data_IF_070056376607
#
_entry.id   IF_070056376607
#
_cell.length_a   1.000
_cell.length_b   1.000
_cell.length_c   1.000
_cell.angle_alpha   90.00
_cell.angle_beta   90.00
_cell.angle_gamma   90.00
#
_symmetry.space_group_name_H-M   'P 1'
#
loop_
_entity.id
_entity.type
_entity.pdbx_description
1 polymer ?
#
# COMPACT_ATOMS: atom_id res chain seq x y z
N UNK A 1 -10.97 0.79 3.68
CA UNK A 1 -9.26 -0.06 4.13
C UNK A 1 -8.45 0.57 2.84
N UNK A 2 -7.32 0.99 3.07
CA UNK A 2 -6.40 0.68 2.12
C UNK A 2 -5.00 -0.04 2.18
N UNK A 3 -5.35 -0.93 1.32
CA UNK A 3 -4.20 -1.96 1.11
C UNK A 3 -3.29 -1.43 0.14
N UNK A 4 -2.25 -1.24 0.75
CA UNK A 4 -1.10 -1.21 -0.57
C UNK A 4 0.92 -1.38 0.01
N UNK A 5 1.10 -1.27 -1.19
CA UNK A 5 2.84 -1.92 -1.24
C UNK A 5 3.71 -0.84 -1.80
N UNK A 6 4.77 -1.06 -1.15
CA UNK A 6 6.20 -0.29 -2.02
C UNK A 6 6.61 -0.86 -3.12
N UNK A 7 6.93 -0.42 -4.12
CA UNK A 7 7.51 -0.97 -5.53
C UNK A 7 8.33 -2.27 -5.34
N UNK A 8 9.56 -1.39 -4.61
CA UNK A 8 11.08 -2.48 -4.12
C UNK A 8 10.03 -3.80 -3.86
N UNK A 9 9.33 -3.52 -2.80
CA UNK A 9 8.67 -4.68 -2.14
C UNK A 9 7.78 -5.91 -3.47
N UNK A 10 6.99 -5.06 -3.86
CA UNK A 10 6.27 -6.14 -5.00
C UNK A 10 7.53 -6.25 -6.02
N UNK A 11 8.07 -5.80 -6.45
CA UNK A 11 8.93 -6.04 -7.55
C UNK A 11 10.01 -7.21 -6.92
N UNK A 12 10.64 -7.30 -5.68
CA UNK A 12 10.92 -8.58 -5.10
C UNK A 12 9.98 -9.42 -4.69
N UNK A 13 8.69 -9.03 -4.84
CA UNK A 13 7.64 -10.12 -4.14
C UNK A 13 7.45 -11.28 -6.00
N UNK A 14 7.80 -10.38 -6.89
CA UNK A 14 7.25 -10.54 -8.43
C UNK A 14 8.22 -11.87 -8.73
N UNK A 15 9.63 -11.13 -8.07
CA UNK A 15 11.09 -12.31 -8.27
C UNK A 15 11.08 -12.77 -7.87
N UNK A 16 10.60 -13.56 -6.13
CA UNK A 16 10.78 -14.35 -5.81
C UNK A 16 9.67 -15.57 -6.56
N UNK A 17 8.81 -15.00 -6.54
CA UNK A 17 7.16 -15.94 -7.36
C UNK A 17 7.99 -16.29 -8.70
N UNK A 18 8.73 -16.04 -9.50
CA UNK A 18 9.18 -16.05 -10.68
C UNK A 18 10.51 -17.48 -10.13
N UNK A 19 11.69 -17.04 -9.07
CA UNK A 19 12.55 -17.41 -8.61
C UNK A 19 12.52 -18.59 -8.22
N UNK A 20 11.70 -18.84 -6.67
CA UNK A 20 10.93 -19.49 -5.77
C UNK A 20 10.27 -20.95 -6.32
N UNK A 21 10.44 -22.17 -6.42
CA UNK A 21 9.06 -22.72 -7.00
C UNK A 21 8.28 -23.04 -5.54
N UNK A 22 8.80 -22.93 -4.23
CA UNK A 22 7.62 -22.78 -3.68
C UNK A 22 6.43 -21.42 -3.96
N UNK A 23 6.78 -20.20 -4.02
CA UNK A 23 5.64 -19.36 -4.34
C UNK A 23 4.88 -19.76 -5.47
N UNK A 24 3.63 -20.55 -5.31
CA UNK A 24 2.75 -21.09 -6.03
C UNK A 24 1.35 -20.91 -5.74
N UNK A 25 0.46 -20.84 -6.47
CA UNK A 25 -0.91 -20.17 -6.39
C UNK A 25 -1.15 -18.87 -5.85
N UNK A 26 -1.62 -18.23 -5.42
CA UNK A 26 -2.51 -17.15 -5.52
C UNK A 26 -1.70 -16.24 -4.26
N UNK A 27 -1.08 -14.92 -4.57
CA UNK A 27 -0.31 -14.34 -3.33
C UNK A 27 -0.31 -13.28 -3.40
N UNK A 28 -1.04 -12.29 -2.40
CA UNK A 28 -1.38 -11.02 -2.61
C UNK A 28 -0.24 -9.90 -2.10
N UNK A 29 0.30 -9.09 -3.05
CA UNK A 29 0.68 -8.10 -3.18
C UNK A 29 0.70 -6.96 -2.55
N UNK A 30 0.70 -7.11 -1.23
CA UNK A 30 0.08 -6.13 -0.58
C UNK A 30 1.35 -6.18 0.83
N UNK A 31 1.37 -4.97 1.38
CA UNK A 31 2.50 -4.71 2.48
C UNK A 31 1.22 -5.30 3.72
N UNK A 32 2.58 -5.88 5.06
CA UNK A 32 1.76 -6.68 5.89
C UNK A 32 0.47 -5.87 7.04
N UNK A 33 0.90 -4.33 6.86
CA UNK A 33 -0.33 -3.47 7.26
C UNK A 33 -0.39 -2.67 7.11
N UNK A 34 -1.54 -2.60 5.96
CA UNK A 34 -3.08 -2.16 5.92
C UNK A 34 -3.22 -0.29 6.87
N UNK A 35 -3.63 0.19 5.87
CA UNK A 35 -4.42 1.30 7.04
C UNK A 35 -5.64 1.82 6.26
N UNK A 36 -6.16 3.07 7.07
CA UNK A 36 -7.13 3.70 7.11
C UNK A 36 -6.77 4.87 5.77
N UNK A 37 -7.68 4.97 4.98
CA UNK A 37 -7.31 6.41 4.09
C UNK A 37 -6.80 7.69 4.90
N UNK A 38 -7.45 7.94 5.83
CA UNK A 38 -7.51 8.95 6.63
C UNK A 38 -5.50 8.80 7.27
N UNK A 39 -5.52 8.09 7.67
CA UNK A 39 -4.20 7.55 8.70
C UNK A 39 -3.30 7.59 7.39
N UNK A 40 -3.45 7.24 5.65
CA UNK A 40 -2.56 7.49 4.29
C UNK A 40 -2.00 9.16 4.40
N UNK A 41 -3.72 9.67 4.22
CA UNK A 41 -3.10 11.10 4.13
C UNK A 41 -2.50 11.81 5.53
N UNK A 42 -2.43 11.00 6.19
CA UNK A 42 -2.16 11.99 7.53
C UNK A 42 -0.56 11.66 7.31
N UNK A 43 -0.54 10.41 7.64
CA UNK A 43 1.42 9.98 7.04
C UNK A 43 2.07 10.86 6.26
N UNK A 44 1.18 11.26 5.05
CA UNK A 44 1.85 11.47 3.46
C UNK A 44 2.10 13.15 3.54
N UNK A 45 0.65 13.68 4.65
CA UNK A 45 0.83 15.21 4.58
C UNK A 45 1.98 15.31 5.98
N UNK A 46 2.31 14.61 6.76
CA UNK A 46 3.15 14.65 7.43
C UNK A 46 5.07 14.71 7.32
N UNK A 47 5.52 13.77 6.27
CA UNK A 47 6.30 13.64 5.03
C UNK A 47 6.27 14.64 4.62
N UNK A 48 5.36 15.68 3.66
CA UNK A 48 5.59 16.30 2.92
C UNK A 48 5.79 17.46 3.56
N UNK A 49 5.40 17.54 5.03
CA UNK A 49 5.85 18.95 6.04
C UNK A 49 4.57 19.77 5.54
N UNK A 50 3.22 18.87 5.14
CA UNK A 50 1.54 20.07 4.75
C UNK A 50 0.59 19.35 5.53
N UNK A 51 0.65 19.10 6.51
CA UNK A 51 -0.67 18.49 7.63
C UNK A 51 -1.57 18.05 6.33
N UNK A 52 -2.23 16.91 6.45
CA UNK A 52 -3.58 16.44 6.40
C UNK A 52 -4.72 16.77 7.40
N UNK A 53 -5.28 17.92 7.61
CA UNK A 53 -5.89 18.44 8.78
C UNK A 53 -7.78 18.36 7.76
N UNK A 54 -7.62 18.44 6.76
CA UNK A 54 -8.60 19.12 6.09
C UNK A 54 -9.66 17.76 5.31
N UNK A 55 -10.49 16.95 5.67
CA UNK A 55 -10.76 15.58 5.30
C UNK A 55 -11.37 15.64 3.63
N UNK A 56 -10.49 14.86 2.28
CA UNK A 56 -10.94 15.20 1.15
C UNK A 56 -11.52 14.78 1.06
N UNK A 57 -13.03 15.76 0.69
CA UNK A 57 -14.21 15.28 -0.04
C UNK A 57 -14.51 14.23 -0.76
N UNK A 58 -15.60 13.21 -1.00
CA UNK A 58 -15.96 12.24 -1.62
C UNK A 58 -15.84 12.40 -3.02
N UNK A 59 -16.45 13.69 -3.02
CA UNK A 59 -17.15 14.27 -4.66
C UNK A 59 -15.20 14.74 -5.16
N UNK A 60 -14.42 14.94 -4.55
CA UNK A 60 -13.02 15.60 -5.38
C UNK A 60 -12.61 14.24 -5.31
N UNK A 61 -12.51 12.76 -4.49
CA UNK A 61 -11.83 11.73 -4.88
C UNK A 61 -12.32 11.25 -6.68
N UNK A 62 -13.88 11.26 -6.29
CA UNK A 62 -14.46 10.84 -7.64
C UNK A 62 -14.21 11.91 -8.56
N UNK A 63 -13.75 13.25 -8.73
CA UNK A 63 -13.30 13.54 -9.63
C UNK A 63 -11.55 13.73 -10.15
N UNK A 64 -11.24 13.19 -9.25
CA UNK A 64 -9.30 12.78 -9.37
C UNK A 64 -9.41 11.13 -10.26
N UNK A 65 -10.09 10.54 -9.73
CA UNK A 65 -10.01 9.47 -9.82
C UNK A 65 -10.96 8.53 -10.87
N UNK A 66 -12.25 9.25 -11.27
CA UNK A 66 -13.15 8.79 -12.47
C UNK A 66 -13.82 7.86 -11.56
N UNK A 67 -13.94 6.57 -12.29
CA UNK A 67 -15.06 5.38 -12.16
C UNK A 67 -14.13 4.51 -10.88
N UNK A 68 -12.46 5.00 -11.08
CA UNK A 68 -11.88 4.41 -9.84
C UNK A 68 -11.31 4.52 -8.20
N UNK A 69 -12.69 5.54 -8.38
CA UNK A 69 -12.69 6.15 -7.08
C UNK A 69 -13.46 5.06 -5.94
N UNK A 70 -14.34 4.49 -6.84
CA UNK A 70 -15.11 3.06 -5.89
C UNK A 70 -13.90 2.17 -5.35
N UNK A 71 -13.17 1.77 -6.21
CA UNK A 71 -11.85 0.87 -5.64
C UNK A 71 -11.11 1.42 -4.54
N UNK A 72 -11.18 2.88 -4.66
CA UNK A 72 -10.29 3.44 -3.22
C UNK A 72 -11.58 3.96 -2.25
N UNK A 73 -12.47 3.66 -2.54
CA UNK A 73 -13.47 4.32 -1.43
C UNK A 73 -14.24 3.51 -0.49
N UNK A 74 -14.20 1.93 -1.49
CA UNK A 74 -14.86 0.85 -0.89
C UNK A 74 -13.64 -0.09 -0.49
N UNK A 75 -12.81 -0.05 -0.44
CA UNK A 75 -11.38 -0.35 -0.50
C UNK A 75 -11.56 -1.77 0.64
N UNK A 76 -10.61 -2.52 0.04
CA UNK A 76 -10.68 -3.80 0.75
C UNK A 76 -8.72 -3.44 2.25
N UNK A 77 -9.69 -4.66 3.12
CA UNK A 77 -8.34 -4.82 3.85
C UNK A 77 -8.07 -6.37 3.32
N UNK A 78 -7.05 -6.17 2.40
CA UNK A 78 -5.90 -7.30 2.15
C UNK A 78 -4.90 -7.69 3.04
N UNK A 79 -4.53 -8.75 3.04
CA UNK A 79 -3.23 -8.88 3.97
C UNK A 79 -2.64 -10.26 2.87
N UNK A 80 -1.43 -10.20 3.24
CA UNK A 80 -0.29 -10.86 2.40
C UNK A 80 -0.16 -12.25 3.28
N UNK A 81 -0.95 -12.85 3.36
CA UNK A 81 -0.94 -14.33 4.71
C UNK A 81 -0.06 -15.29 3.61
N UNK A 82 0.08 -15.61 2.50
CA UNK A 82 0.25 -16.62 1.93
C UNK A 82 2.14 -16.02 1.53
N UNK A 83 2.33 -14.55 1.58
CA UNK A 83 3.61 -14.30 1.08
C UNK A 83 4.76 -14.57 2.82
N UNK A 84 3.96 -14.02 3.87
CA UNK A 84 4.44 -14.31 5.31
C UNK A 84 4.74 -15.52 5.84
N UNK A 85 3.59 -16.58 5.63
CA UNK A 85 4.07 -18.26 5.26
C UNK A 85 5.44 -18.48 4.89
N UNK A 86 5.55 -18.37 3.46
CA UNK A 86 6.61 -17.99 2.48
C UNK A 86 7.99 -17.54 2.93
N UNK A 87 7.84 -16.70 4.34
CA UNK A 87 8.76 -16.14 4.68
C UNK A 87 9.56 -14.83 4.11
N UNK A 88 8.64 -14.06 3.18
CA UNK A 88 9.04 -12.98 2.17
C UNK A 88 9.35 -11.67 3.58
N UNK A 89 10.21 -11.10 3.04
CA UNK A 89 10.85 -10.27 3.89
C UNK A 89 10.66 -8.61 3.53
N UNK A 90 9.28 -8.00 4.04
CA UNK A 90 8.70 -6.89 3.48
C UNK A 90 10.03 -5.59 3.91
N UNK A 91 10.41 -5.30 3.17
CA UNK A 91 11.53 -4.08 3.24
C UNK A 91 10.89 -2.36 3.87
N UNK A 92 9.77 -2.04 3.47
CA UNK A 92 8.82 -1.28 4.26
C UNK A 92 7.50 -2.15 4.44
N UNK A 93 7.52 -2.67 5.54
CA UNK A 93 6.10 -3.00 6.33
C UNK A 93 5.36 -2.00 6.91
N UNK A 94 5.32 -0.88 7.23
CA UNK A 94 4.97 -0.13 7.67
C UNK A 94 4.92 1.34 6.35
N UNK A 95 3.50 2.44 6.48
CA UNK A 95 3.27 2.83 5.48
C UNK A 95 4.11 4.41 5.29
N UNK A 96 4.29 4.72 6.77
CA UNK A 96 5.28 5.71 7.18
C UNK A 96 7.03 5.95 6.84
N UNK A 97 7.34 4.37 6.56
CA UNK A 97 8.47 4.03 6.40
C UNK A 97 8.60 4.25 4.79
N UNK A 98 7.53 3.53 3.94
CA UNK A 98 7.55 3.48 2.74
C UNK A 98 7.36 5.19 1.60
N UNK A 99 6.69 6.13 2.36
CA UNK A 99 6.36 7.24 2.34
C UNK A 99 7.49 8.20 2.27
N UNK A 100 8.62 7.83 3.49
CA UNK A 100 9.88 8.88 3.38
C UNK A 100 10.63 8.05 2.38
N UNK A 101 10.95 6.83 2.06
CA UNK A 101 11.42 6.56 0.74
C UNK A 101 11.10 7.23 -0.02
N UNK A 102 10.12 6.93 -0.62
CA UNK A 102 9.67 7.59 -1.74
C UNK A 102 9.90 9.41 -1.67
N UNK A 103 9.89 10.15 -0.61
CA UNK A 103 10.04 11.36 -0.81
C UNK A 103 11.37 11.89 -0.49
N UNK A 104 12.51 10.69 -0.17
CA UNK A 104 13.63 11.25 0.01
C UNK A 104 14.69 11.30 -1.19
N UNK A 105 13.66 11.22 -2.48
CA UNK A 105 14.59 11.48 -3.42
C UNK A 105 15.07 12.50 -4.66
#
# INVERSE_FOLDING_TARGET
WFSWIHVDDLVNLIYEAISNPEYKGVINGTAPNPVRLAEMCQHLGNVLGRPSWLPVPEFAVKAVLGEGASVVLDGQKVVPVRAKELGFSFRYPYIKDALKAVLSS
#
